data_IF_684024972521
#
_entry.id   IF_684024972521
#
_cell.length_a   1.000
_cell.length_b   1.000
_cell.length_c   1.000
_cell.angle_alpha   90.00
_cell.angle_beta   90.00
_cell.angle_gamma   90.00
#
_symmetry.space_group_name_H-M   'P 1'
#
loop_
_entity.id
_entity.type
_entity.pdbx_description
1 polymer ?
#
# COMPACT_ATOMS: atom_id res chain seq x y z
N UNK A 1 -22.25 13.26 -1.39
CA UNK A 1 -21.49 14.68 -0.78
C UNK A 1 -20.67 15.01 -2.51
N UNK A 2 -19.57 15.82 -2.18
CA UNK A 2 -18.64 16.07 -2.84
C UNK A 2 -17.96 14.79 -3.82
N UNK A 3 -17.63 14.13 -3.02
CA UNK A 3 -17.24 12.87 -4.15
C UNK A 3 -17.97 11.69 -5.02
N UNK A 4 -19.14 11.71 -3.89
CA UNK A 4 -20.20 11.13 -4.83
C UNK A 4 -20.88 11.79 -6.11
N UNK A 5 -20.82 13.27 -5.73
CA UNK A 5 -21.33 14.33 -7.50
C UNK A 5 -20.21 14.30 -8.31
N UNK A 6 -19.04 14.07 -8.01
CA UNK A 6 -17.81 14.07 -9.02
C UNK A 6 -17.94 12.68 -9.65
N UNK A 7 -18.28 11.79 -9.31
CA UNK A 7 -18.43 10.52 -9.47
C UNK A 7 -19.30 10.11 -10.43
N UNK A 8 -20.51 10.64 -10.18
CA UNK A 8 -21.68 10.56 -10.94
C UNK A 8 -21.67 11.56 -12.32
N UNK A 9 -20.97 12.38 -11.96
CA UNK A 9 -20.63 13.55 -13.34
C UNK A 9 -19.60 12.95 -14.26
N UNK A 10 -19.16 12.04 -13.85
CA UNK A 10 -18.45 11.09 -14.97
C UNK A 10 -18.89 10.15 -15.46
N UNK A 11 -20.30 10.15 -14.92
CA UNK A 11 -21.36 8.37 -15.44
C UNK A 11 -20.94 7.40 -14.53
N UNK A 12 -20.23 7.55 -13.65
CA UNK A 12 -20.63 6.05 -12.84
C UNK A 12 -21.13 6.19 -11.46
N UNK A 13 -21.27 4.51 -11.51
CA UNK A 13 -22.68 4.81 -9.98
C UNK A 13 -21.54 4.50 -8.72
N UNK A 14 -21.55 5.10 -7.73
CA UNK A 14 -20.80 5.47 -6.63
C UNK A 14 -20.33 4.25 -5.60
N UNK A 15 -21.83 3.51 -5.95
CA UNK A 15 -21.35 1.92 -4.93
C UNK A 15 -20.55 0.85 -5.80
N UNK A 16 -20.23 1.17 -6.66
CA UNK A 16 -19.19 0.47 -8.12
C UNK A 16 -17.86 1.04 -7.57
N UNK A 17 -17.81 2.45 -7.44
CA UNK A 17 -16.48 3.03 -6.69
C UNK A 17 -16.24 3.09 -5.49
N UNK A 18 -17.06 3.09 -4.87
CA UNK A 18 -16.81 3.09 -3.32
C UNK A 18 -17.51 1.71 -2.69
N UNK A 19 -16.66 1.01 -2.66
CA UNK A 19 -17.00 -0.45 -1.47
C UNK A 19 -17.74 -0.01 -0.06
N UNK A 20 -17.34 0.55 0.69
CA UNK A 20 -17.03 0.86 2.07
C UNK A 20 -16.70 1.88 2.33
N UNK A 21 -16.82 2.57 3.35
CA UNK A 21 -16.81 4.04 4.09
C UNK A 21 -16.80 3.23 5.87
N UNK A 22 -15.81 3.75 6.53
CA UNK A 22 -15.52 2.98 7.83
C UNK A 22 -15.30 4.68 8.63
N UNK A 23 -15.67 4.52 9.40
CA UNK A 23 -15.45 5.79 10.41
C UNK A 23 -15.33 5.05 11.69
N UNK A 24 -14.02 5.81 12.06
CA UNK A 24 -13.49 4.78 13.41
C UNK A 24 -12.64 5.77 13.89
N UNK A 25 -12.71 6.07 15.13
CA UNK A 25 -11.76 6.69 16.26
C UNK A 25 -11.22 8.80 15.71
N UNK A 26 -12.68 8.76 14.80
CA UNK A 26 -12.51 10.29 14.29
C UNK A 26 -11.61 9.70 12.89
N UNK A 27 -11.24 8.80 12.36
CA UNK A 27 -10.50 8.75 10.76
C UNK A 27 -11.53 8.23 10.13
N UNK A 28 -11.89 8.65 8.87
CA UNK A 28 -12.35 8.26 7.67
C UNK A 28 -11.45 7.34 6.74
N UNK A 29 -11.84 6.27 6.74
CA UNK A 29 -11.48 5.20 5.59
C UNK A 29 -12.66 4.61 4.73
N UNK A 30 -12.54 5.30 3.56
CA UNK A 30 -12.30 4.45 2.13
C UNK A 30 -12.06 3.59 1.48
N UNK A 31 -13.27 2.50 1.25
CA UNK A 31 -12.34 1.49 0.45
C UNK A 31 -12.62 1.48 -1.02
N UNK A 32 -11.77 1.25 -2.11
CA UNK A 32 -12.27 1.52 -3.60
C UNK A 32 -11.57 0.24 -4.28
N UNK A 33 -12.31 -0.24 -5.11
CA UNK A 33 -11.63 -1.09 -5.96
C UNK A 33 -10.46 -0.34 -6.89
N UNK A 34 -9.74 -1.75 -6.93
CA UNK A 34 -8.26 -1.31 -7.68
C UNK A 34 -8.25 -0.13 -8.82
N UNK A 35 -9.04 -0.72 -9.66
CA UNK A 35 -9.21 -0.29 -11.26
C UNK A 35 -10.20 1.43 -10.52
N UNK A 36 -10.35 1.75 -10.09
CA UNK A 36 -10.75 3.33 -9.87
C UNK A 36 -9.72 4.16 -8.84
N UNK A 37 -8.84 3.54 -8.47
CA UNK A 37 -7.74 4.39 -7.52
C UNK A 37 -7.30 5.74 -7.78
N UNK A 38 -6.63 5.64 -9.34
CA UNK A 38 -6.21 6.41 -9.79
C UNK A 38 -7.25 7.52 -10.45
N UNK A 39 -8.52 7.04 -10.76
CA UNK A 39 -9.51 8.14 -10.38
C UNK A 39 -10.20 9.12 -9.84
N UNK A 40 -10.64 8.38 -8.34
CA UNK A 40 -10.41 8.68 -7.13
C UNK A 40 -9.46 9.67 -6.69
N UNK A 41 -8.58 8.99 -7.07
CA UNK A 41 -6.98 10.01 -6.20
C UNK A 41 -6.65 11.29 -6.99
N UNK A 42 -7.25 11.30 -8.53
CA UNK A 42 -7.32 12.85 -9.04
C UNK A 42 -8.51 13.83 -8.44
N UNK A 43 -9.30 12.81 -8.44
CA UNK A 43 -11.33 13.64 -7.75
C UNK A 43 -10.57 14.48 -6.37
N UNK A 44 -9.39 13.76 -6.22
CA UNK A 44 -9.27 14.15 -4.28
C UNK A 44 -8.37 15.31 -4.45
N UNK A 45 -7.19 15.30 -5.95
CA UNK A 45 -6.35 16.46 -5.78
C UNK A 45 -6.65 17.73 -6.15
N UNK A 46 -7.80 17.24 -7.16
CA UNK A 46 -7.86 18.60 -8.16
C UNK A 46 -8.95 19.36 -8.19
N UNK A 47 -9.86 18.55 -7.37
CA UNK A 47 -11.37 19.27 -7.16
C UNK A 47 -11.30 20.33 -5.99
N UNK A 48 -12.02 21.43 -5.60
CA UNK A 48 -11.80 22.76 -5.32
C UNK A 48 -12.06 22.86 -3.91
N UNK A 49 -13.14 22.16 -3.50
CA UNK A 49 -13.81 21.53 -2.53
C UNK A 49 -12.95 20.21 -1.35
N UNK A 50 -12.31 19.34 -2.56
CA UNK A 50 -11.38 18.26 -1.34
C UNK A 50 -10.41 18.63 -1.50
N UNK A 51 -9.44 19.05 -2.46
CA UNK A 51 -8.24 19.68 -2.08
C UNK A 51 -7.09 18.60 -1.00
N UNK A 52 -7.13 17.27 -1.95
CA UNK A 52 -6.22 16.89 -1.18
C UNK A 52 -4.41 17.10 -1.28
N UNK A 53 -3.68 17.81 -1.04
CA UNK A 53 -2.72 18.54 -1.72
C UNK A 53 -1.35 17.79 -1.77
N UNK A 54 -1.61 16.82 -0.67
CA UNK A 54 -0.52 15.44 0.20
C UNK A 54 -1.42 13.82 0.30
N UNK A 55 -0.56 13.59 -0.84
CA UNK A 55 -0.50 11.97 -0.01
C UNK A 55 0.84 11.94 1.06
N UNK A 56 0.47 11.30 2.58
CA UNK A 56 0.69 11.49 3.28
C UNK A 56 1.96 9.73 3.26
N UNK A 57 1.97 8.89 2.03
CA UNK A 57 2.63 7.49 2.19
C UNK A 57 1.82 6.57 1.52
N UNK A 58 2.46 5.41 1.35
CA UNK A 58 1.60 4.08 0.75
C UNK A 58 1.94 2.90 1.74
N UNK A 59 1.28 2.77 2.44
CA UNK A 59 1.46 1.35 3.60
C UNK A 59 1.04 0.04 3.38
N UNK A 60 1.58 -0.63 3.23
CA UNK A 60 1.14 -2.07 2.79
C UNK A 60 0.45 -2.89 3.93
N UNK A 61 -0.16 -3.75 3.87
CA UNK A 61 -0.86 -4.69 5.31
C UNK A 61 -1.11 -6.14 4.80
N UNK A 62 -0.90 -6.96 4.92
CA UNK A 62 -1.05 -8.18 4.81
C UNK A 62 -2.17 -9.06 5.96
N UNK A 63 -3.54 -9.14 5.51
CA UNK A 63 -4.40 -10.03 5.85
C UNK A 63 -4.47 -11.21 5.65
N UNK A 64 -3.51 -12.15 5.82
CA UNK A 64 -3.51 -13.52 4.86
C UNK A 64 -4.86 -14.53 5.01
N UNK A 65 -5.72 -13.98 5.99
CA UNK A 65 -7.27 -14.70 6.16
C UNK A 65 -8.51 -14.36 5.19
N UNK A 66 -8.12 -13.51 4.77
CA UNK A 66 -9.03 -12.49 3.80
C UNK A 66 -8.68 -12.77 2.40
N UNK A 67 -9.20 -13.74 2.13
CA UNK A 67 -9.39 -14.52 0.96
C UNK A 67 -9.50 -13.70 -0.37
N UNK A 68 -8.49 -13.50 -1.81
CA UNK A 68 -8.61 -13.30 -2.18
C UNK A 68 -8.51 -11.30 -1.95
N UNK A 69 -8.49 -11.12 -1.21
CA UNK A 69 -8.16 -9.40 -0.57
C UNK A 69 -6.98 -9.48 0.22
N UNK A 70 -6.14 -10.47 0.13
CA UNK A 70 -4.88 -10.60 1.31
C UNK A 70 -3.93 -9.35 1.78
N UNK A 71 -3.88 -8.34 0.56
CA UNK A 71 -2.37 -7.46 0.48
C UNK A 71 -4.05 -5.86 0.56
N UNK A 72 -3.08 -5.33 1.41
CA UNK A 72 -4.02 -3.77 1.37
C UNK A 72 -2.86 -3.05 1.02
N UNK A 73 -3.14 -1.57 0.04
CA UNK A 73 -2.32 -0.91 0.22
C UNK A 73 -3.30 0.22 0.87
N UNK A 74 -2.65 1.25 1.42
CA UNK A 74 -3.73 2.28 2.42
C UNK A 74 -2.52 3.45 2.32
N UNK A 75 -3.57 4.45 1.95
CA UNK A 75 -3.07 5.77 1.34
C UNK A 75 -3.66 7.02 2.22
N UNK A 76 -3.44 7.65 3.26
CA UNK A 76 -3.54 8.72 3.86
C UNK A 76 -3.52 9.85 3.19
N UNK A 77 -4.23 10.39 2.91
CA UNK A 77 -4.35 11.74 2.65
C UNK A 77 -4.87 13.04 3.00
N UNK A 78 -4.02 13.82 3.16
CA UNK A 78 -4.27 15.65 3.84
C UNK A 78 -4.48 16.67 2.84
N UNK A 79 -5.21 17.51 2.76
CA UNK A 79 -5.99 18.93 2.71
C UNK A 79 -5.32 19.76 3.66
N UNK A 80 -4.70 20.60 3.10
CA UNK A 80 -4.04 21.46 4.07
C UNK A 80 -4.75 22.69 3.77
N UNK A 81 -5.45 23.08 2.99
CA UNK A 81 -6.38 23.83 2.81
C UNK A 81 -7.29 24.13 3.50
N UNK A 82 -8.25 22.80 3.55
CA UNK A 82 -9.29 22.65 4.60
C UNK A 82 -8.90 21.69 5.84
N UNK A 83 -8.09 21.44 6.30
CA UNK A 83 -7.71 21.08 7.45
C UNK A 83 -8.25 19.50 7.29
N UNK A 84 -8.13 18.46 6.94
CA UNK A 84 -8.89 17.61 6.67
C UNK A 84 -8.22 16.29 6.31
N UNK A 85 -7.77 15.37 6.94
CA UNK A 85 -7.48 13.94 6.48
C UNK A 85 -8.57 12.29 6.33
N UNK A 86 -7.93 11.71 5.09
CA UNK A 86 -8.57 11.09 5.06
C UNK A 86 -7.59 9.74 4.67
N UNK A 87 -8.11 8.70 4.87
CA UNK A 87 -8.14 7.12 4.22
C UNK A 87 -8.12 6.39 2.69
N UNK A 88 -7.37 6.55 1.86
CA UNK A 88 -8.07 5.64 1.00
C UNK A 88 -7.16 4.04 1.23
N UNK A 89 -8.23 2.98 0.67
CA UNK A 89 -7.73 1.98 0.84
C UNK A 89 -8.27 1.10 -0.44
N UNK A 90 -7.15 0.00 -0.94
CA UNK A 90 -7.22 -0.44 -2.17
C UNK A 90 -6.24 -1.73 -1.52
N UNK A 91 -7.46 -3.12 -2.05
CA UNK A 91 -7.08 -4.55 -2.09
C UNK A 91 -6.70 -5.43 -3.16
N UNK A 92 -5.69 -6.02 -3.38
CA UNK A 92 -5.23 -6.98 -4.09
C UNK A 92 -5.22 -8.53 -3.41
N UNK A 93 -5.29 -9.35 -4.72
CA UNK A 93 -5.19 -10.64 -3.90
C UNK A 93 -3.31 -11.00 -3.84
N UNK A 94 -3.32 -12.24 -3.59
CA UNK A 94 -1.94 -12.93 -2.88
C UNK A 94 -1.29 -13.24 -4.04
N UNK A 95 -2.18 -13.86 -4.99
CA UNK A 95 -1.71 -14.87 -6.36
C UNK A 95 -1.91 -13.63 -7.42
N UNK A 96 -2.10 -12.38 -7.12
CA UNK A 96 -2.02 -11.37 -8.22
C UNK A 96 -2.10 -9.97 -7.84
N UNK A 97 -1.05 -9.53 -7.39
CA UNK A 97 -0.49 -8.74 -6.36
C UNK A 97 -0.24 -7.35 -6.94
N UNK A 98 -1.28 -6.63 -7.62
CA UNK A 98 -1.02 -5.71 -8.58
C UNK A 98 -2.10 -4.47 -8.21
N UNK A 99 -1.44 -3.01 -8.32
CA UNK A 99 -2.46 -2.02 -7.96
C UNK A 99 -1.76 -0.69 -8.54
N UNK A 100 -2.84 -0.49 -9.18
CA UNK A 100 -2.18 0.56 -10.41
C UNK A 100 -1.06 1.98 -8.97
N UNK A 101 -0.09 2.57 -9.65
CA UNK A 101 0.89 3.38 -9.37
C UNK A 101 -0.06 4.84 -8.98
N UNK A 102 0.59 5.78 -7.90
CA UNK A 102 0.00 6.93 -8.02
C UNK A 102 0.64 7.89 -8.34
N UNK A 103 2.04 7.29 -8.40
CA UNK A 103 3.37 8.28 -8.43
C UNK A 103 3.32 9.42 -9.61
N UNK A 104 2.51 9.04 -10.31
CA UNK A 104 2.62 10.42 -11.10
C UNK A 104 1.26 11.70 -10.77
N UNK A 105 0.34 11.10 -9.95
CA UNK A 105 -0.52 12.20 -9.45
C UNK A 105 0.37 12.78 -7.84
N UNK A 106 0.84 11.96 -7.45
CA UNK A 106 1.79 12.22 -6.20
C UNK A 106 3.00 11.86 -6.17
N UNK A 107 4.08 12.56 -6.94
CA UNK A 107 5.57 11.77 -6.84
C UNK A 107 5.76 11.58 -5.26
N UNK A 108 5.86 12.16 -4.25
CA UNK A 108 6.19 12.09 -2.76
C UNK A 108 6.03 10.61 -3.06
N UNK A 109 5.48 9.64 -3.55
CA UNK A 109 4.93 8.34 -3.02
C UNK A 109 6.07 7.32 -3.88
N UNK A 110 6.70 7.60 -4.65
CA UNK A 110 7.89 7.01 -5.45
C UNK A 110 8.25 5.95 -4.30
N UNK A 111 8.97 6.87 -3.18
CA UNK A 111 9.75 5.68 -2.11
C UNK A 111 9.01 4.88 -1.71
N UNK A 112 7.27 5.56 -1.14
CA UNK A 112 6.72 4.55 -0.25
C UNK A 112 6.14 3.52 -1.02
N UNK A 113 6.12 3.58 -2.67
CA UNK A 113 5.16 2.24 -3.06
C UNK A 113 6.54 1.65 -3.49
N UNK A 114 7.70 1.73 -3.50
CA UNK A 114 8.87 0.81 -3.63
C UNK A 114 9.35 0.05 -2.83
N UNK A 115 9.28 0.76 -1.23
CA UNK A 115 8.98 0.36 0.08
C UNK A 115 8.03 -0.86 0.08
N UNK A 116 7.02 -0.51 -0.21
CA UNK A 116 5.72 -1.23 -0.35
C UNK A 116 6.07 -2.49 -0.96
N UNK A 117 6.53 -1.80 -2.07
CA UNK A 117 6.53 -3.22 -2.92
C UNK A 117 7.58 -4.22 -2.49
N UNK A 118 8.95 -3.93 -1.72
CA UNK A 118 9.94 -4.27 -1.51
C UNK A 118 9.73 -5.35 -0.14
N UNK A 119 8.60 -4.74 0.66
CA UNK A 119 8.56 -5.82 1.86
C UNK A 119 7.32 -6.65 1.95
N UNK A 120 6.39 -6.26 1.26
CA UNK A 120 5.24 -6.62 1.24
C UNK A 120 4.77 -7.54 -0.34
N UNK A 121 5.84 -6.89 -1.37
CA UNK A 121 5.38 -7.44 -2.35
C UNK A 121 4.39 -7.04 -3.76
N UNK A 122 3.67 -6.16 -2.76
CA UNK A 122 2.43 -5.43 -3.78
C UNK A 122 3.56 -4.53 -4.94
N UNK A 123 2.91 -5.26 -6.36
CA UNK A 123 3.52 -4.77 -7.31
C UNK A 123 2.86 -3.74 -7.65
N UNK A 124 3.06 -2.55 -7.99
CA UNK A 124 2.51 -0.82 -8.63
C UNK A 124 2.95 -0.79 -10.09
N UNK A 125 2.12 -0.82 -10.71
CA UNK A 125 1.76 -0.63 -11.94
C UNK A 125 2.12 0.48 -12.65
N UNK A 126 2.90 1.01 -13.42
CA UNK A 126 3.03 2.02 -14.32
C UNK A 126 4.22 3.07 -13.09
N UNK A 127 4.55 2.90 -12.29
CA UNK A 127 5.83 2.97 -11.44
C UNK A 127 6.82 3.42 -12.59
N UNK A 128 7.77 4.18 -12.49
CA UNK A 128 8.59 4.12 -13.11
C UNK A 128 10.04 3.79 -13.02
N UNK A 129 10.07 3.27 -11.51
CA UNK A 129 11.86 2.58 -11.51
C UNK A 129 11.20 1.29 -9.97
N UNK A 130 10.49 0.06 -10.34
CA UNK A 130 10.23 -0.67 -9.13
C UNK A 130 11.30 -0.75 -8.62
N UNK A 131 12.16 -0.41 -7.51
CA UNK A 131 13.39 -1.15 -7.48
C UNK A 131 13.48 -1.20 -5.67
N UNK A 132 14.38 -1.96 -5.04
CA UNK A 132 14.23 -2.06 -3.49
C UNK A 132 15.14 -0.91 -3.08
N UNK A 133 14.32 -0.56 -1.83
CA UNK A 133 14.74 0.37 -1.34
C UNK A 133 15.31 -0.36 0.21
N UNK A 134 14.88 -0.71 0.97
CA UNK A 134 15.32 -1.80 2.30
C UNK A 134 16.02 -2.74 2.21
N UNK A 135 16.21 -3.56 1.27
CA UNK A 135 16.55 -4.93 1.60
C UNK A 135 17.42 -5.07 0.61
N UNK A 136 18.67 -5.96 0.32
CA UNK A 136 19.51 -6.17 -0.60
C UNK A 136 18.95 -6.58 -2.32
N UNK A 137 19.51 -6.23 -3.19
CA UNK A 137 19.27 -6.46 -4.57
C UNK A 137 18.60 -7.99 -4.73
N UNK A 138 19.32 -9.07 -4.24
CA UNK A 138 19.47 -10.03 -4.21
C UNK A 138 18.52 -11.15 -3.10
N UNK A 139 18.41 -10.58 -2.18
CA UNK A 139 17.14 -10.87 -0.84
C UNK A 139 15.56 -11.37 -2.07
N UNK A 140 15.46 -12.47 -1.49
CA UNK A 140 14.32 -13.24 -2.13
C UNK A 140 13.04 -13.45 -1.24
N UNK A 141 12.18 -13.14 -1.31
CA UNK A 141 10.88 -12.96 -0.63
C UNK A 141 10.62 -11.52 -0.37
N UNK A 142 9.39 -11.23 0.91
CA UNK A 142 9.39 -9.88 0.98
C UNK A 142 8.66 -10.00 2.36
N UNK A 143 9.73 -9.93 3.40
CA UNK A 143 9.53 -9.90 4.94
C UNK A 143 8.65 -9.56 5.92
N UNK A 144 7.69 -8.74 4.94
CA UNK A 144 6.50 -8.40 6.20
C UNK A 144 5.18 -9.10 5.76
N UNK A 145 5.33 -9.43 4.47
CA UNK A 145 4.38 -10.87 4.42
C UNK A 145 4.33 -11.66 5.95
N UNK A 146 2.84 -12.26 6.40
CA UNK A 146 2.41 -13.03 7.70
C UNK A 146 2.73 -14.36 6.72
N UNK A 147 3.26 -14.78 6.18
CA UNK A 147 3.28 -16.24 5.12
C UNK A 147 4.92 -16.33 5.28
N UNK A 148 5.64 -15.18 5.46
CA UNK A 148 6.81 -14.96 5.31
C UNK A 148 7.89 -15.78 6.54
N UNK A 149 8.43 -16.62 6.51
CA UNK A 149 9.22 -17.43 7.61
C UNK A 149 10.40 -16.75 8.38
N UNK A 150 9.65 -16.92 9.70
CA UNK A 150 10.65 -16.35 10.81
C UNK A 150 12.14 -16.86 10.96
N UNK A 151 13.04 -17.04 9.77
CA UNK A 151 14.42 -17.45 10.10
C UNK A 151 15.14 -16.40 9.72
N UNK A 152 16.35 -16.32 10.91
CA UNK A 152 17.67 -15.58 10.91
C UNK A 152 17.82 -15.35 9.78
N UNK A 153 18.85 -13.79 9.51
CA UNK A 153 19.93 -14.09 7.98
C UNK A 153 21.49 -14.97 8.62
N UNK A 154 21.48 -15.43 7.77
CA UNK A 154 22.85 -16.37 7.61
C UNK A 154 23.67 -15.18 7.67
N UNK A 155 24.33 -14.99 9.13
CA UNK A 155 25.87 -14.76 9.15
C UNK A 155 26.89 -15.47 9.08
N UNK A 156 27.33 -15.00 8.06
CA UNK A 156 28.72 -15.77 7.72
C UNK A 156 30.07 -14.43 8.30
N UNK A 157 30.64 -15.48 9.23
CA UNK A 157 31.89 -14.57 9.76
C UNK A 157 33.20 -15.13 8.76
N UNK A 158 33.43 -14.14 8.39
CA UNK A 158 34.81 -14.50 7.77
C UNK A 158 36.01 -15.00 8.65
N UNK A 159 35.60 -16.60 8.34
CA UNK A 159 37.21 -17.37 9.59
C UNK A 159 36.52 -18.20 10.59
N UNK A 160 35.33 -17.83 10.72
CA UNK A 160 34.92 -18.87 11.57
C UNK A 160 33.26 -19.80 11.41
N UNK A 161 33.67 -20.79 11.38
CA UNK A 161 32.85 -21.77 11.29
C UNK A 161 31.82 -21.42 12.35
N UNK A 162 30.83 -20.60 12.02
CA UNK A 162 29.75 -20.54 13.55
C UNK A 162 28.45 -20.69 12.51
N UNK A 163 27.76 -21.88 12.84
CA UNK A 163 26.44 -22.29 12.83
C UNK A 163 25.08 -21.05 12.59
N UNK A 164 24.21 -20.93 11.91
CA UNK A 164 23.58 -19.66 11.33
C UNK A 164 22.70 -19.90 12.76
N UNK A 165 22.09 -18.16 13.43
CA UNK A 165 21.86 -18.44 14.67
C UNK A 165 20.74 -19.14 14.76
N UNK A 166 19.86 -19.44 14.11
CA UNK A 166 18.66 -20.94 14.00
C UNK A 166 18.95 -22.17 14.79
N UNK A 167 20.47 -22.13 14.04
CA UNK A 167 20.16 -23.60 14.32
C UNK A 167 21.13 -23.75 15.79
N UNK A 168 21.88 -22.38 16.51
CA UNK A 168 22.29 -22.28 17.57
C UNK A 168 21.47 -22.27 18.84
N UNK A 169 19.80 -22.39 18.73
CA UNK A 169 19.01 -21.90 19.77
C UNK A 169 18.45 -23.49 19.80
N UNK A 170 18.95 -24.51 20.88
CA UNK A 170 18.12 -25.42 21.22
C UNK A 170 16.83 -24.61 22.48
N UNK A 171 15.49 -24.71 21.69
CA UNK A 171 14.27 -24.21 22.95
C UNK A 171 14.05 -25.63 23.14
N UNK A 172 14.82 -26.29 24.52
CA UNK A 172 14.51 -27.40 25.27
C UNK A 172 12.96 -26.93 26.30
#
# INVERSE_FOLDING_TARGET
>A
DVLDELIEADGLVVTDVIEKVVIEHGELSIFIPLEHIRRVVRYLRDDQDLRFEMCLGTNGVNYHEDRGRELHAIYPFMSITHNRMIRLEVTCPDADPHIPSIVDIYPANDWQERETWDLMGIVFDGHPSLTRTALPDDWVGHPQRKDYPLGGIPVEFKGAVNAPADTRRSYN
#
